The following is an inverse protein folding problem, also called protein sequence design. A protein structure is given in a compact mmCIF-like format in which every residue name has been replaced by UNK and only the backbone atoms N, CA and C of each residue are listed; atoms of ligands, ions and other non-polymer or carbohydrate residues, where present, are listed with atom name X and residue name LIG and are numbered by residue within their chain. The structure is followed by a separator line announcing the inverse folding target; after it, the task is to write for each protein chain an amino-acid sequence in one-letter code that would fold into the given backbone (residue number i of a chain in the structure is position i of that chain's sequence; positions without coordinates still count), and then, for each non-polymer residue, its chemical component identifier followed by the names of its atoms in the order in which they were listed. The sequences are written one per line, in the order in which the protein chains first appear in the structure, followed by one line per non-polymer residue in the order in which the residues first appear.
data_IF_188401877567
#
_entry.id   IF_188401877567
#
_cell.length_a   1.000
_cell.length_b   1.000
_cell.length_c   1.000
_cell.angle_alpha   90.00
_cell.angle_beta   90.00
_cell.angle_gamma   90.00
#
_symmetry.space_group_name_H-M   'P 1'
#
loop_
_entity.id
_entity.type
_entity.pdbx_description
1 polymer ?
#
# COMPACT_ATOMS: atom_id res chain seq x y z
N UNK A 1 1.54 25.78 -21.75
CA UNK A 1 2.98 24.46 -22.44
C UNK A 1 2.40 23.81 -23.55
N UNK A 2 1.16 22.83 -23.56
CA UNK A 2 1.03 21.68 -24.48
C UNK A 2 0.57 23.22 -25.71
N UNK A 3 -0.10 23.75 -25.18
CA UNK A 3 -0.56 24.91 -26.82
C UNK A 3 0.63 25.57 -27.21
N UNK A 4 1.59 26.00 -26.64
CA UNK A 4 2.81 26.41 -26.76
C UNK A 4 3.82 25.70 -27.50
N UNK A 5 3.55 24.59 -27.26
CA UNK A 5 4.08 23.53 -28.41
C UNK A 5 3.57 23.67 -29.53
N UNK A 6 2.52 23.29 -29.65
CA UNK A 6 1.52 22.86 -30.80
C UNK A 6 1.43 24.27 -31.76
N UNK A 7 1.58 25.37 -31.37
CA UNK A 7 2.00 26.55 -32.35
C UNK A 7 3.59 26.86 -32.65
N UNK A 8 4.56 25.70 -32.27
CA UNK A 8 5.63 25.75 -32.74
C UNK A 8 6.78 26.35 -31.79
N UNK A 9 6.30 26.66 -30.26
CA UNK A 9 6.96 27.95 -29.58
C UNK A 9 7.77 26.33 -27.88
N UNK A 10 8.47 26.35 -28.31
CA UNK A 10 9.22 25.64 -26.99
C UNK A 10 7.95 26.12 -25.66
N UNK A 11 8.01 24.57 -25.46
CA UNK A 11 7.58 24.70 -24.17
C UNK A 11 7.53 25.51 -22.66
N UNK A 12 9.23 25.36 -22.37
CA UNK A 12 9.64 25.95 -21.31
C UNK A 12 10.11 27.61 -21.34
N UNK A 13 10.00 27.93 -22.62
CA UNK A 13 9.86 29.62 -22.58
C UNK A 13 7.96 30.02 -22.17
N UNK A 14 7.13 29.45 -21.60
CA UNK A 14 6.00 29.95 -21.45
C UNK A 14 6.44 30.37 -19.83
N UNK A 15 5.77 31.27 -19.61
CA UNK A 15 5.78 31.94 -17.92
C UNK A 15 4.66 32.28 -18.07
N UNK A 16 3.73 31.51 -16.84
CA UNK A 16 2.37 31.61 -15.70
C UNK A 16 2.54 32.87 -14.71
N UNK A 17 1.47 33.96 -14.45
CA UNK A 17 1.02 35.00 -13.58
C UNK A 17 -0.25 34.24 -13.00
N UNK A 18 -0.17 34.18 -11.90
CA UNK A 18 -0.75 33.55 -11.05
C UNK A 18 -1.98 34.79 -10.78
N UNK A 19 -2.48 35.50 -11.09
CA UNK A 19 -3.75 36.55 -10.73
C UNK A 19 -4.85 36.57 -9.84
N UNK A 20 -5.10 35.41 -9.68
CA UNK A 20 -5.82 34.64 -9.23
C UNK A 20 -6.32 34.00 -8.05
N UNK A 21 -5.39 33.37 -7.60
CA UNK A 21 -5.31 32.31 -6.18
C UNK A 21 -4.58 33.36 -5.29
N UNK A 22 -3.44 34.29 -6.04
CA UNK A 22 -2.84 34.74 -5.65
C UNK A 22 -3.13 36.08 -5.63
N UNK A 23 -3.86 36.33 -6.00
CA UNK A 23 -4.27 37.79 -6.17
C UNK A 23 -5.94 38.46 -6.22
N UNK A 24 -6.89 37.66 -6.79
CA UNK A 24 -8.37 38.03 -6.74
C UNK A 24 -8.86 37.32 -5.89
N UNK A 25 -8.51 36.39 -5.82
CA UNK A 25 -9.96 35.06 -4.47
C UNK A 25 -9.05 35.70 -2.63
N UNK A 26 -8.06 36.66 -2.55
CA UNK A 26 -7.03 36.96 -1.34
C UNK A 26 -7.07 38.74 -1.26
N UNK A 27 -7.48 38.91 -2.27
CA UNK A 27 -7.73 40.63 -2.26
C UNK A 27 -9.08 41.15 -2.50
N UNK A 28 -9.66 41.56 -1.28
CA UNK A 28 -10.81 42.00 -1.46
C UNK A 28 -10.93 43.57 -2.59
N UNK A 29 -9.86 44.38 -2.03
CA UNK A 29 -9.73 45.78 -2.45
C UNK A 29 -9.25 45.43 -4.13
N UNK A 30 -10.37 45.76 -4.93
CA UNK A 30 -10.14 45.67 -6.18
C UNK A 30 -8.87 46.52 -7.38
N UNK A 31 -8.83 47.75 -6.40
CA UNK A 31 -7.56 48.58 -6.93
C UNK A 31 -6.47 47.95 -6.28
N UNK A 32 -6.50 47.76 -5.19
CA UNK A 32 -5.02 47.04 -4.73
C UNK A 32 -5.02 45.96 -5.89
N UNK A 33 -5.65 45.19 -6.01
CA UNK A 33 -5.33 43.56 -6.22
C UNK A 33 -5.31 43.93 -8.22
N UNK A 34 -5.61 44.88 -8.49
CA UNK A 34 -5.37 45.21 -9.71
C UNK A 34 -3.26 45.73 -9.99
N UNK A 35 -3.26 46.48 -8.97
CA UNK A 35 -1.58 46.90 -8.85
C UNK A 35 -0.63 45.73 -8.90
N UNK A 36 -1.59 44.76 -7.86
CA UNK A 36 -0.91 43.64 -7.40
C UNK A 36 -0.80 42.98 -8.78
N UNK A 37 -2.01 42.78 -9.32
CA UNK A 37 -1.51 41.68 -11.11
C UNK A 37 -1.15 42.47 -11.85
N UNK A 38 -0.97 43.49 -11.96
CA UNK A 38 0.68 44.49 -12.77
C UNK A 38 1.50 44.39 -12.44
N UNK A 39 1.81 44.22 -11.05
CA UNK A 39 3.68 43.67 -10.43
C UNK A 39 3.84 42.09 -10.75
N UNK A 40 2.46 41.64 -10.71
CA UNK A 40 2.68 40.10 -10.85
C UNK A 40 3.45 39.92 -12.87
N UNK A 41 2.37 40.35 -13.23
CA UNK A 41 2.62 40.69 -14.94
C UNK A 41 3.92 40.82 -15.07
N UNK A 42 4.31 42.34 -14.57
CA UNK A 42 5.91 43.28 -15.27
C UNK A 42 6.30 41.86 -14.49
N UNK A 43 6.63 41.36 -13.35
CA UNK A 43 7.58 40.43 -12.67
C UNK A 43 7.77 39.29 -13.94
N UNK A 44 6.74 38.19 -14.26
CA UNK A 44 6.68 37.45 -15.30
C UNK A 44 6.97 37.92 -16.93
N UNK A 45 6.22 38.69 -17.27
CA UNK A 45 7.44 39.58 -18.15
C UNK A 45 8.33 39.20 -18.08
N UNK A 46 9.44 40.51 -16.88
CA UNK A 46 10.89 40.32 -16.95
C UNK A 46 11.56 38.71 -16.87
N UNK A 47 10.80 37.62 -16.08
CA UNK A 47 11.78 36.61 -15.97
C UNK A 47 11.57 35.90 -17.81
N UNK A 48 10.41 35.88 -18.32
CA UNK A 48 10.38 35.62 -19.89
C UNK A 48 11.64 35.87 -20.92
N UNK A 49 12.18 36.92 -20.18
CA UNK A 49 13.47 37.15 -21.28
C UNK A 49 14.91 36.57 -21.05
N UNK A 50 14.47 36.10 -19.76
CA UNK A 50 16.20 35.28 -19.60
C UNK A 50 15.64 33.82 -19.70
N UNK A 51 14.64 33.37 -19.98
CA UNK A 51 14.07 31.63 -20.48
C UNK A 51 15.17 31.37 -21.81
N UNK A 52 15.67 30.28 -21.54
CA UNK A 52 16.10 29.47 -22.50
C UNK A 52 15.19 28.08 -22.86
N UNK A 53 14.90 27.81 -24.58
CA UNK A 53 14.55 26.52 -25.52
C UNK A 53 15.09 25.27 -24.23
N UNK A 54 14.39 24.41 -23.50
CA UNK A 54 14.91 23.19 -22.92
C UNK A 54 14.28 21.94 -23.40
N UNK A 55 14.79 20.87 -23.55
CA UNK A 55 14.38 19.95 -24.07
C UNK A 55 14.09 18.83 -23.11
N UNK A 56 13.08 17.95 -23.47
CA UNK A 56 12.19 16.76 -22.79
C UNK A 56 12.91 16.05 -22.72
N UNK A 57 13.25 15.34 -21.57
CA UNK A 57 14.28 13.97 -21.55
C UNK A 57 13.04 13.26 -21.39
N UNK A 58 13.30 12.07 -22.44
CA UNK A 58 12.56 11.05 -22.25
C UNK A 58 13.31 9.61 -21.61
N UNK A 59 12.45 9.33 -20.50
CA UNK A 59 13.24 7.67 -19.64
C UNK A 59 11.88 6.63 -19.73
N UNK A 60 13.17 5.40 -19.85
CA UNK A 60 12.71 4.28 -20.20
C UNK A 60 11.57 4.12 -18.89
N UNK A 61 10.53 3.35 -18.94
CA UNK A 61 9.27 2.97 -17.63
C UNK A 61 9.37 1.58 -17.83
N UNK A 62 9.64 0.86 -16.26
CA UNK A 62 8.87 0.42 -15.79
C UNK A 62 8.12 -0.28 -15.46
N UNK A 63 7.57 -1.39 -16.06
CA UNK A 63 5.93 -1.98 -16.43
C UNK A 63 5.32 -2.27 -15.05
N UNK A 64 6.50 -2.63 -13.75
CA UNK A 64 5.44 -3.30 -12.87
C UNK A 64 5.05 -2.19 -12.41
N UNK A 65 4.01 -2.59 -11.16
CA UNK A 65 2.90 -1.66 -10.59
C UNK A 65 3.36 -1.97 -8.74
N UNK A 66 3.83 -1.06 -7.88
CA UNK A 66 3.72 -1.04 -6.64
C UNK A 66 2.40 -0.67 -5.85
N UNK A 67 1.43 -1.53 -5.29
CA UNK A 67 0.18 -0.92 -4.73
C UNK A 67 0.62 -0.99 -3.50
N UNK A 68 0.29 -0.12 -2.43
CA UNK A 68 0.51 -0.43 -0.66
C UNK A 68 -0.67 -0.05 -0.47
N UNK A 69 -0.90 -0.92 0.45
CA UNK A 69 -2.60 -1.32 1.10
C UNK A 69 -3.47 -2.17 0.67
N UNK A 70 -3.49 -3.27 0.72
CA UNK A 70 -4.75 -4.77 0.42
C UNK A 70 -6.14 -4.19 1.26
N UNK A 71 -6.51 -3.37 0.97
CA UNK A 71 -8.27 -2.50 1.04
C UNK A 71 -8.85 -2.93 0.11
N UNK A 72 -9.95 -2.82 -0.22
CA UNK A 72 -10.98 -3.13 -1.50
C UNK A 72 -10.61 -2.59 -2.93
N UNK A 73 -9.68 -0.73 -2.37
CA UNK A 73 -9.44 -0.17 -3.31
C UNK A 73 -7.88 -0.58 -4.26
N UNK A 74 -6.66 -1.47 -3.37
CA UNK A 74 -5.95 -2.00 -3.73
C UNK A 74 -6.06 -3.25 -4.26
N UNK A 75 -7.35 -3.89 -3.64
CA UNK A 75 -7.24 -5.34 -4.23
C UNK A 75 -7.66 -5.11 -5.58
N UNK A 76 -8.63 -3.78 -5.96
CA UNK A 76 -9.44 -3.23 -7.11
C UNK A 76 -8.46 -3.00 -8.31
N UNK A 77 -7.69 -2.03 -7.80
CA UNK A 77 -6.39 -1.29 -8.16
C UNK A 77 -5.60 -2.60 -8.86
N UNK A 78 -4.90 -3.45 -8.00
CA UNK A 78 -4.23 -4.81 -8.20
C UNK A 78 -4.30 -5.67 -9.72
N UNK A 79 -6.06 -5.96 -9.19
CA UNK A 79 -6.53 -7.10 -9.87
C UNK A 79 -6.59 -6.13 -11.07
N UNK A 80 -7.39 -5.19 -11.62
CA UNK A 80 -7.20 -4.30 -13.08
C UNK A 80 -6.04 -4.39 -13.67
N UNK A 81 -4.84 -4.29 -13.07
CA UNK A 81 -3.73 -3.78 -13.46
C UNK A 81 -2.91 -5.65 -13.99
N UNK A 82 -3.40 -6.64 -13.34
CA UNK A 82 -2.52 -7.96 -13.16
C UNK A 82 -3.57 -8.31 -14.62
N UNK A 83 -4.95 -8.21 -14.10
CA UNK A 83 -5.60 -8.61 -15.68
C UNK A 83 -5.58 -7.92 -16.92
N UNK A 84 -4.50 -7.03 -16.48
CA UNK A 84 -3.93 -6.47 -18.12
C UNK A 84 -2.66 -6.94 -18.52
N UNK A 85 -2.28 -8.18 -17.71
CA UNK A 85 -1.11 -8.96 -17.85
C UNK A 85 0.49 -8.08 -17.45
N UNK A 86 0.37 -6.76 -16.18
CA UNK A 86 0.88 -6.05 -15.91
C UNK A 86 1.31 -6.64 -14.41
N UNK A 87 2.91 -6.65 -13.88
CA UNK A 87 3.48 -7.19 -12.58
C UNK A 87 2.96 -6.32 -12.07
N UNK A 88 2.28 -6.74 -11.05
CA UNK A 88 1.59 -6.01 -9.48
C UNK A 88 2.65 -6.18 -8.12
N UNK A 89 3.00 -5.68 -7.82
CA UNK A 89 3.71 -6.00 -6.10
C UNK A 89 2.19 -5.49 -5.12
N UNK A 90 1.98 -6.28 -4.49
CA UNK A 90 0.80 -5.45 -3.66
C UNK A 90 1.37 -5.74 -2.23
N UNK A 91 1.54 -4.58 -1.47
CA UNK A 91 2.09 -4.74 -0.34
C UNK A 91 1.13 -4.30 1.16
N UNK A 92 1.17 -5.18 2.26
CA UNK A 92 -0.41 -4.91 2.71
C UNK A 92 0.33 -5.17 4.14
N UNK A 93 0.20 -4.03 5.28
CA UNK A 93 0.86 -4.09 6.50
C UNK A 93 0.60 -5.26 7.72
N UNK A 94 -1.21 -5.76 7.62
CA UNK A 94 -1.23 -6.43 8.14
C UNK A 94 -1.17 -7.66 7.67
N UNK A 95 -1.43 -8.80 8.39
CA UNK A 95 -0.95 -10.39 7.82
C UNK A 95 -2.11 -10.76 7.20
N UNK A 96 -2.59 -9.80 6.82
CA UNK A 96 -4.32 -10.51 5.43
C UNK A 96 -4.57 -9.06 4.76
N UNK A 97 -4.83 -9.40 3.74
CA UNK A 97 -5.51 -8.37 2.62
C UNK A 97 -7.21 -8.37 3.18
N UNK A 98 -7.78 -7.56 2.88
CA UNK A 98 -9.52 -7.23 3.09
C UNK A 98 -9.34 -5.78 3.76
N UNK A 99 -8.66 -5.46 4.38
CA UNK A 99 -9.08 -3.89 4.97
C UNK A 99 -10.34 -3.66 6.44
N UNK A 100 -10.81 -2.87 6.11
CA UNK A 100 -11.78 -2.09 6.74
C UNK A 100 -13.02 -3.07 6.81
N UNK A 101 -12.97 -3.04 5.04
CA UNK A 101 -14.74 -3.34 4.48
C UNK A 101 -14.65 -5.33 5.00
N UNK A 102 -13.55 -5.89 5.05
CA UNK A 102 -14.06 -6.96 5.80
C UNK A 102 -14.47 -7.86 6.82
N UNK A 103 -14.09 -6.46 7.91
CA UNK A 103 -14.95 -6.32 9.40
C UNK A 103 -16.22 -5.88 9.81
N UNK A 104 -16.61 -5.30 8.09
CA UNK A 104 -17.84 -4.99 8.28
C UNK A 104 -19.08 -6.08 8.12
N UNK A 105 -20.26 -6.21 8.42
CA UNK A 105 -21.07 -7.09 8.46
C UNK A 105 -21.99 -7.26 7.27
N UNK A 106 -22.15 -5.59 6.99
CA UNK A 106 -22.45 -5.48 5.68
C UNK A 106 -22.62 -4.14 4.97
N UNK A 107 -22.73 -3.95 3.70
CA UNK A 107 -22.52 -3.03 2.86
C UNK A 107 -23.76 -2.17 1.93
N UNK A 108 -24.18 -0.77 2.39
CA UNK A 108 -25.13 -0.27 2.31
C UNK A 108 -24.53 0.51 0.62
N UNK A 109 -25.64 0.57 -0.24
CA UNK A 109 -26.79 0.37 -0.31
C UNK A 109 -27.79 -0.61 -0.11
N UNK A 110 -27.03 -1.84 -0.65
CA UNK A 110 -27.93 -2.83 -0.62
C UNK A 110 -27.99 -4.14 0.33
N UNK A 111 -27.11 -3.45 1.36
CA UNK A 111 -27.66 -4.29 3.09
C UNK A 111 -26.65 -6.24 2.15
N UNK A 112 -25.73 -6.25 1.62
CA UNK A 112 -25.05 -7.42 1.07
C UNK A 112 -24.33 -7.70 2.24
N UNK A 113 -23.80 -8.84 2.28
CA UNK A 113 -22.71 -9.36 3.45
C UNK A 113 -21.29 -9.01 2.41
N UNK A 114 -20.44 -7.90 3.52
CA UNK A 114 -19.05 -7.49 3.37
C UNK A 114 -18.11 -8.94 2.44
N UNK A 115 -18.46 -9.80 3.07
CA UNK A 115 -17.49 -11.33 3.38
C UNK A 115 -17.55 -11.63 1.65
N UNK A 116 -18.73 -11.74 1.62
CA UNK A 116 -19.53 -11.98 0.02
C UNK A 116 -19.23 -11.43 -1.27
N UNK A 117 -18.64 -10.02 -0.73
CA UNK A 117 -18.30 -9.05 -2.46
C UNK A 117 -16.84 -9.07 -2.09
N UNK A 118 -16.37 -9.13 -1.10
CA UNK A 118 -14.92 -9.22 -1.26
C UNK A 118 -13.87 -10.03 -0.87
N UNK A 119 -14.43 -11.48 -0.16
CA UNK A 119 -13.75 -12.52 -0.67
C UNK A 119 -13.37 -12.95 -1.76
N UNK A 120 -13.91 -13.02 -2.98
CA UNK A 120 -14.14 -13.81 -3.78
C UNK A 120 -12.60 -12.70 -4.59
N UNK A 121 -12.67 -11.24 -4.31
CA UNK A 121 -11.62 -10.62 -5.02
C UNK A 121 -10.54 -11.10 -4.00
N UNK A 122 -10.42 -11.09 -2.83
CA UNK A 122 -9.40 -11.42 -1.97
C UNK A 122 -8.64 -12.96 -2.80
N UNK A 123 -9.32 -13.83 -2.76
CA UNK A 123 -8.96 -14.79 -3.24
C UNK A 123 -8.33 -15.44 -4.48
N UNK A 124 -9.02 -14.19 -6.04
CA UNK A 124 -8.74 -14.11 -7.26
C UNK A 124 -7.40 -13.72 -7.05
N UNK A 125 -6.84 -12.60 -6.00
CA UNK A 125 -5.69 -11.76 -5.77
C UNK A 125 -4.63 -12.53 -5.55
N UNK A 126 -4.77 -13.55 -4.27
CA UNK A 126 -3.94 -13.95 -3.85
C UNK A 126 -3.55 -15.39 -4.46
N UNK A 127 -3.85 -15.73 -5.82
CA UNK A 127 -3.99 -16.68 -6.66
C UNK A 127 -3.44 -16.65 -7.98
N UNK A 128 -3.57 -15.20 -7.94
CA UNK A 128 -3.30 -14.31 -9.57
C UNK A 128 -1.63 -14.53 -9.65
N UNK A 129 -1.33 -15.33 -11.32
CA UNK A 129 0.20 -15.20 -11.83
C UNK A 129 1.06 -13.93 -11.93
N UNK A 130 0.16 -12.59 -11.90
CA UNK A 130 0.66 -11.10 -12.36
C UNK A 130 0.93 -10.51 -10.84
N UNK A 131 0.42 -10.91 -9.52
CA UNK A 131 0.43 -10.33 -8.34
C UNK A 131 1.36 -11.14 -7.35
N UNK A 132 2.15 -10.43 -6.91
CA UNK A 132 2.85 -10.42 -6.30
C UNK A 132 2.82 -10.28 -4.27
N UNK A 133 2.33 -11.01 -3.64
CA UNK A 133 1.15 -10.49 -2.55
C UNK A 133 2.48 -10.50 -1.32
N UNK A 134 2.66 -9.67 -0.47
CA UNK A 134 3.46 -8.86 0.01
C UNK A 134 2.67 -8.61 1.36
N UNK A 135 2.15 -9.57 1.97
CA UNK A 135 1.06 -9.75 3.36
C UNK A 135 2.33 -9.35 4.53
N UNK A 136 2.06 -8.62 5.96
CA UNK A 136 2.44 -8.29 7.08
C UNK A 136 3.96 -7.70 6.45
N UNK A 137 3.92 -6.66 5.36
CA UNK A 137 4.78 -5.95 4.85
C UNK A 137 4.89 -4.75 4.70
N UNK A 138 5.56 -4.16 4.89
CA UNK A 138 5.58 -2.32 5.06
C UNK A 138 6.45 -1.51 3.97
N UNK A 139 6.06 -0.76 3.17
CA UNK A 139 7.22 0.52 2.61
C UNK A 139 7.90 1.03 3.32
N UNK A 140 9.13 0.95 3.15
CA UNK A 140 10.31 1.91 3.94
C UNK A 140 10.79 2.80 3.52
N UNK A 141 10.84 2.82 2.35
CA UNK A 141 11.56 4.08 1.75
C UNK A 141 11.13 3.67 0.16
N UNK A 142 11.05 4.77 -0.70
CA UNK A 142 10.63 5.03 -2.15
C UNK A 142 11.47 6.21 -2.86
N UNK A 143 12.68 5.48 -3.26
CA UNK A 143 13.53 6.72 -4.19
C UNK A 143 13.39 6.50 -5.53
N UNK A 144 13.92 7.55 -6.35
CA UNK A 144 13.79 7.72 -8.21
C UNK A 144 12.83 8.51 -8.33
N UNK A 145 12.18 8.59 -9.12
CA UNK A 145 10.86 9.27 -10.19
C UNK A 145 10.00 8.46 -11.33
N UNK A 146 9.05 8.88 -12.03
CA UNK A 146 8.03 8.47 -12.40
C UNK A 146 8.78 7.60 -13.46
N UNK A 147 8.22 6.14 -13.75
CA UNK A 147 8.76 5.37 -14.13
C UNK A 147 9.88 4.23 -13.98
N UNK A 148 11.02 5.18 -12.94
CA UNK A 148 12.01 4.24 -12.40
C UNK A 148 12.01 4.77 -11.15
N UNK A 149 11.10 4.21 -10.67
CA UNK A 149 11.52 4.30 -8.76
C UNK A 149 11.79 2.91 -7.85
N UNK A 150 12.17 2.86 -6.89
CA UNK A 150 12.90 1.75 -6.26
C UNK A 150 12.30 1.89 -4.69
N UNK A 151 11.67 0.81 -4.69
CA UNK A 151 10.98 0.98 -3.57
C UNK A 151 11.53 -0.41 -2.32
N UNK A 152 12.09 -0.26 -1.20
CA UNK A 152 12.32 -0.88 -0.31
C UNK A 152 11.39 -1.38 0.91
N UNK A 153 10.77 -2.86 0.92
CA UNK A 153 9.59 -3.28 1.86
C UNK A 153 10.48 -4.17 2.26
N UNK A 154 9.79 -3.88 4.28
CA UNK A 154 10.12 -4.98 5.06
C UNK A 154 8.96 -5.84 5.30
N UNK A 155 9.58 -7.17 4.79
CA UNK A 155 8.57 -8.13 5.35
C UNK A 155 8.65 -8.64 6.10
N UNK A 156 7.73 -8.31 6.91
CA UNK A 156 7.80 -8.80 8.64
C UNK A 156 8.18 -10.26 8.92
N UNK A 157 8.99 -10.19 10.00
CA UNK A 157 9.08 -12.18 10.55
C UNK A 157 7.61 -12.40 11.00
N UNK A 158 7.01 -13.67 10.07
CA UNK A 158 5.55 -14.40 10.15
C UNK A 158 6.04 -15.52 11.90
N UNK A 159 6.91 -15.80 12.00
CA UNK A 159 7.67 -16.91 12.76
C UNK A 159 7.27 -18.02 12.37
N UNK A 160 6.41 -18.06 10.93
CA UNK A 160 5.28 -19.57 10.57
C UNK A 160 5.87 -19.47 9.10
N UNK A 161 6.65 -20.48 8.55
CA UNK A 161 7.24 -20.94 6.89
C UNK A 161 6.23 -20.76 5.95
N UNK A 162 5.66 -19.86 5.19
CA UNK A 162 4.44 -19.87 4.61
C UNK A 162 4.36 -20.76 3.25
N UNK A 163 5.50 -21.66 3.38
CA UNK A 163 5.67 -23.07 1.79
C UNK A 163 5.24 -24.19 2.87
N UNK A 164 5.57 -24.16 3.95
CA UNK A 164 4.72 -25.22 4.94
C UNK A 164 3.12 -25.26 5.35
N UNK A 165 3.45 -24.71 5.49
CA UNK A 165 1.82 -24.03 6.47
C UNK A 165 0.82 -24.61 5.52
N UNK A 166 -0.12 -25.26 6.41
CA UNK A 166 -1.40 -25.60 5.65
C UNK A 166 -2.53 -24.89 6.26
N UNK A 167 -2.56 -23.70 6.59
CA UNK A 167 -3.62 -23.15 7.49
C UNK A 167 -4.63 -23.84 8.24
N UNK A 168 -4.19 -24.94 9.07
CA UNK A 168 -5.03 -25.86 9.53
C UNK A 168 -6.02 -25.21 11.22
N UNK A 169 -5.06 -24.16 11.43
CA UNK A 169 -5.75 -23.63 12.84
C UNK A 169 -5.34 -24.04 14.20
N UNK A 170 -5.10 -25.74 14.08
CA UNK A 170 -4.53 -25.91 14.97
C UNK A 170 -3.37 -25.54 16.28
N UNK A 171 -2.51 -24.71 15.90
CA UNK A 171 -1.39 -23.73 16.64
C UNK A 171 -2.07 -22.92 17.35
N UNK A 172 -3.59 -22.11 16.75
CA UNK A 172 -4.15 -21.47 17.46
C UNK A 172 -4.84 -21.97 18.77
N UNK A 173 -5.62 -23.01 18.47
CA UNK A 173 -6.38 -23.75 19.53
C UNK A 173 -5.70 -23.81 20.41
N UNK A 174 -4.24 -24.65 19.83
CA UNK A 174 -3.19 -25.34 21.61
C UNK A 174 -2.67 -24.12 21.94
N UNK A 175 -2.77 -22.89 21.40
CA UNK A 175 -1.74 -21.73 22.36
C UNK A 175 -2.76 -21.78 23.76
N UNK A 176 -1.83 -21.48 24.85
CA UNK A 176 -2.76 -20.93 25.81
C UNK A 176 -2.94 -19.83 26.65
N UNK A 177 -2.53 -18.76 25.40
CA UNK A 177 -2.40 -17.21 25.81
C UNK A 177 -3.20 -16.63 24.95
N UNK A 178 -4.11 -15.77 25.35
CA UNK A 178 -5.09 -14.84 24.66
C UNK A 178 -4.34 -13.39 24.53
N UNK A 179 -4.88 -12.39 24.03
CA UNK A 179 -4.52 -11.21 24.21
C UNK A 179 -5.67 -10.35 23.61
N UNK A 180 -6.10 -9.45 23.54
CA UNK A 180 -7.11 -7.90 22.95
C UNK A 180 -6.84 -8.39 21.42
N UNK A 181 -7.74 -8.43 20.62
CA UNK A 181 -7.90 -8.52 19.46
C UNK A 181 -7.95 -7.01 18.80
N UNK A 182 -7.13 -7.01 17.74
CA UNK A 182 -7.13 -5.91 17.25
C UNK A 182 -7.84 -5.76 15.95
N UNK A 183 -8.87 -6.92 15.55
CA UNK A 183 -9.36 -7.03 13.93
C UNK A 183 -10.90 -7.19 14.60
N UNK A 184 -10.94 -7.24 16.36
CA UNK A 184 -12.66 -6.81 16.82
C UNK A 184 -12.73 -5.50 17.36
N UNK A 185 -11.59 -4.83 17.43
CA UNK A 185 -11.63 -3.69 18.05
C UNK A 185 -11.58 -3.30 19.65
N UNK A 186 -10.82 -4.81 19.85
CA UNK A 186 -11.02 -4.46 21.49
C UNK A 186 -11.29 -5.57 21.88
N UNK A 187 -13.20 -5.44 21.11
CA UNK A 187 -14.33 -6.22 21.76
C UNK A 187 -14.13 -7.61 22.17
N UNK A 188 -13.18 -8.62 21.59
CA UNK A 188 -12.80 -9.83 21.32
C UNK A 188 -11.39 -10.75 22.00
N UNK A 189 -11.42 -10.99 21.94
CA UNK A 189 -9.49 -11.96 22.27
C UNK A 189 -9.21 -12.90 21.29
N UNK A 190 -8.04 -12.53 20.75
CA UNK A 190 -7.62 -13.54 19.96
C UNK A 190 -6.01 -14.77 20.38
N UNK A 191 -5.70 -15.28 20.18
CA UNK A 191 -4.23 -15.82 20.57
C UNK A 191 -3.16 -15.60 19.95
N UNK A 192 -2.08 -15.75 20.77
CA UNK A 192 -0.78 -14.90 20.23
C UNK A 192 -0.06 -15.35 18.82
N UNK A 193 -0.60 -16.28 18.39
CA UNK A 193 -0.30 -17.25 17.20
C UNK A 193 -2.09 -16.97 16.71
N UNK A 194 -1.85 -16.41 15.82
CA UNK A 194 -3.73 -15.99 15.18
C UNK A 194 -3.84 -15.92 13.60
N UNK A 195 -4.30 -16.23 12.80
CA UNK A 195 -4.99 -15.50 11.76
C UNK A 195 -6.11 -14.16 11.79
N UNK A 196 -5.99 -13.13 11.14
CA UNK A 196 -6.74 -12.06 11.61
C UNK A 196 -8.22 -12.62 11.85
N UNK A 197 -8.43 -13.19 11.06
CA UNK A 197 -10.39 -13.43 10.84
C UNK A 197 -10.22 -15.21 9.39
N UNK A 198 -11.48 -15.56 9.95
CA UNK A 198 -11.08 -17.10 9.53
C UNK A 198 -11.17 -17.23 8.14
N UNK A 199 -11.51 -16.08 6.94
CA UNK A 199 -11.33 -16.30 5.75
C UNK A 199 -9.98 -15.23 5.60
N UNK A 200 -9.04 -15.15 6.10
CA UNK A 200 -7.79 -14.53 5.92
C UNK A 200 -7.07 -14.94 4.76
N UNK A 201 -7.05 -14.10 3.49
CA UNK A 201 -5.72 -14.44 2.37
C UNK A 201 -4.72 -13.12 2.65
N UNK A 202 -3.29 -13.86 2.65
CA UNK A 202 -3.12 -15.75 2.23
C UNK A 202 -3.46 -16.36 3.74
N UNK A 203 -4.05 -17.29 3.92
CA UNK A 203 -4.47 -18.70 5.01
C UNK A 203 -2.79 -18.65 5.98
N UNK A 204 -2.37 -17.70 6.47
CA UNK A 204 -0.72 -18.29 7.12
C UNK A 204 -1.34 -17.68 8.45
N UNK A 205 -1.07 -17.81 9.41
CA UNK A 205 -1.11 -17.40 10.80
C UNK A 205 0.08 -16.50 11.45
N UNK A 206 0.40 -15.82 12.39
CA UNK A 206 1.36 -15.00 12.73
C UNK A 206 1.61 -15.23 14.45
N UNK A 207 2.84 -15.17 14.40
CA UNK A 207 3.36 -15.01 16.06
C UNK A 207 3.52 -13.71 16.28
N UNK A 208 2.35 -13.30 17.51
CA UNK A 208 2.94 -11.92 18.02
C UNK A 208 4.17 -12.22 19.24
N UNK A 209 4.74 -11.84 18.45
CA UNK A 209 6.33 -11.22 18.96
C UNK A 209 6.26 -10.97 20.36
N UNK A 210 5.45 -10.17 21.02
CA UNK A 210 5.34 -9.14 22.27
C UNK A 210 4.64 -9.63 22.83
N UNK A 211 3.66 -10.48 23.01
CA UNK A 211 2.94 -11.26 23.62
C UNK A 211 2.69 -12.83 23.69
N UNK A 212 4.18 -13.51 23.05
CA UNK A 212 4.38 -14.88 22.88
C UNK A 212 5.68 -15.33 24.12
N UNK A 213 4.59 -16.00 25.40
CA UNK A 213 6.11 -16.00 26.10
C UNK A 213 6.91 -17.25 25.49
N UNK A 214 7.31 -17.58 24.58
CA UNK A 214 8.41 -18.51 23.82
C UNK A 214 9.06 -16.89 23.73
N UNK A 215 8.91 -15.72 23.22
CA UNK A 215 10.03 -14.55 23.22
C UNK A 215 10.09 -13.90 24.07
N UNK A 216 8.98 -14.18 25.15
CA UNK A 216 9.15 -13.13 26.39
C UNK A 216 10.46 -14.20 27.50
N UNK A 217 10.09 -15.80 28.02
CA UNK A 217 10.54 -16.84 28.86
C UNK A 217 11.04 -18.00 27.78
N UNK A 218 11.16 -18.16 27.01
CA UNK A 218 11.96 -19.36 26.11
C UNK A 218 11.17 -20.64 26.47
N UNK A 219 10.13 -20.61 27.01
CA UNK A 219 9.62 -21.96 27.11
C UNK A 219 8.48 -22.41 26.59
N UNK A 220 7.47 -21.86 26.25
CA UNK A 220 6.12 -21.88 25.23
C UNK A 220 6.86 -22.67 24.15
N UNK A 221 6.67 -23.66 23.39
CA UNK A 221 6.47 -24.75 22.54
C UNK A 221 5.53 -25.40 21.76
N UNK A 222 4.28 -24.21 22.40
CA UNK A 222 3.09 -25.12 21.80
C UNK A 222 2.60 -25.59 20.44
N UNK A 223 2.67 -24.16 20.02
CA UNK A 223 2.41 -24.35 18.57
C UNK A 223 3.32 -25.05 17.85
N UNK A 224 4.53 -25.36 18.04
CA UNK A 224 6.27 -25.67 17.23
C UNK A 224 4.84 -27.13 17.46
N UNK A 225 4.93 -28.24 18.86
CA UNK A 225 4.80 -29.48 19.16
C UNK A 225 3.28 -30.05 18.14
N UNK A 226 2.43 -29.02 18.25
CA UNK A 226 1.41 -29.89 17.18
C UNK A 226 0.61 -29.38 16.12
N UNK A 227 2.21 -29.10 15.39
CA UNK A 227 2.36 -28.65 14.26
C UNK A 227 3.06 -29.59 13.28
N UNK A 228 1.68 -30.64 12.63
CA UNK A 228 2.08 -31.49 11.88
C UNK A 228 3.60 -31.25 10.94
N UNK A 229 3.03 -29.89 10.21
CA UNK A 229 3.56 -29.69 8.88
C UNK A 229 5.27 -29.39 9.39
N UNK A 230 5.73 -29.01 10.51
CA UNK A 230 6.77 -28.50 11.17
C UNK A 230 7.21 -26.79 10.43
N UNK A 231 5.91 -26.07 9.92
CA UNK A 231 5.80 -24.57 9.84
C UNK A 231 6.22 -23.50 10.68
N UNK A 232 6.46 -24.35 11.90
CA UNK A 232 6.75 -22.85 13.25
C UNK A 232 8.01 -22.60 12.75
N UNK A 233 8.42 -21.62 12.88
CA UNK A 233 10.44 -21.34 12.92
C UNK A 233 10.17 -19.73 13.61
N UNK A 234 10.89 -20.05 15.22
CA UNK A 234 10.97 -19.10 15.28
C UNK A 234 12.24 -18.30 15.38
N UNK A 235 13.30 -18.46 14.78
CA UNK A 235 14.54 -17.82 14.23
C UNK A 235 14.00 -17.05 12.88
N UNK A 236 13.03 -16.96 12.51
CA UNK A 236 12.82 -15.93 11.60
C UNK A 236 12.62 -14.65 11.79
N UNK A 237 13.56 -14.16 10.80
CA UNK A 237 13.96 -12.43 10.96
C UNK A 237 13.18 -12.18 10.00
N UNK A 238 13.20 -10.24 10.27
CA UNK A 238 12.44 -9.60 8.96
C UNK A 238 13.20 -9.34 7.32
N UNK A 239 13.00 -9.70 6.52
CA UNK A 239 13.39 -9.63 5.31
C UNK A 239 13.23 -8.40 4.76
N UNK A 240 14.48 -7.71 4.25
CA UNK A 240 14.51 -6.53 3.39
C UNK A 240 14.28 -6.92 1.73
N UNK A 241 13.32 -6.42 0.98
CA UNK A 241 12.99 -6.97 -0.22
C UNK A 241 12.81 -5.27 -0.81
N UNK A 242 13.64 -5.49 -2.17
CA UNK A 242 14.03 -4.00 -2.87
C UNK A 242 13.56 -4.52 -4.33
N UNK A 243 12.00 -3.68 -4.81
CA UNK A 243 11.75 -4.11 -5.92
C UNK A 243 11.82 -2.73 -6.91
N UNK A 244 11.90 -2.85 -8.25
CA UNK A 244 12.14 -1.45 -9.17
C UNK A 244 10.46 -1.67 -9.67
N UNK A 245 10.15 -0.38 -9.69
CA UNK A 245 8.61 -0.15 -10.14
C UNK A 245 8.71 1.15 -10.86
N UNK A 246 7.49 1.25 -11.63
CA UNK A 246 7.66 3.03 -12.51
C UNK A 246 6.18 3.36 -12.93
#
# INVERSE_FOLDING_TARGET
RKVCEQAGLNRHLFQMANIREHCSWVTDDREKATEKAKALVRAAVRRVFFHEPLEIREVPVNPSTLVVGGGIAGIQAALQIANSRHKVYLVEREPSIGGHMIQLDKTFPTLDCSACILSPNMSELGSHPYVELLTYSEVEEVSGYVGNFKARIRKKARYVDEEKCTGCGVCQEKCPWKVTSEFEMGLGQRKVIYMPFPQAVPNVPVIDRENCIYFQKGKCRACEKFCEAGAINFNDEDKLIEVEVG
#
